data_IF_787938840525
#
_entry.id   IF_787938840525
#
_cell.length_a   1.000
_cell.length_b   1.000
_cell.length_c   1.000
_cell.angle_alpha   90.00
_cell.angle_beta   90.00
_cell.angle_gamma   90.00
#
_symmetry.space_group_name_H-M   'P 1'
#
loop_
_entity.id
_entity.type
_entity.pdbx_description
1 polymer ?
#
# COMPACT_ATOMS: atom_id res chain seq x y z
N UNK A 1 -39.50 1.62 33.27
CA UNK A 1 -39.13 1.58 31.04
C UNK A 1 -38.19 2.53 30.46
N UNK A 2 -38.05 3.64 30.95
CA UNK A 2 -37.08 4.74 30.00
C UNK A 2 -35.57 3.99 30.51
N UNK A 3 -34.98 3.49 31.43
CA UNK A 3 -33.52 3.19 31.44
C UNK A 3 -32.84 1.95 30.66
N UNK A 4 -33.84 0.77 29.76
CA UNK A 4 -33.54 0.05 29.12
C UNK A 4 -33.64 0.63 27.80
N UNK A 5 -34.40 1.51 27.38
CA UNK A 5 -34.00 2.65 26.17
C UNK A 5 -32.62 3.24 26.10
N UNK A 6 -32.43 3.82 26.95
CA UNK A 6 -31.09 4.37 27.03
C UNK A 6 -29.84 3.48 26.66
N UNK A 7 -30.11 2.26 27.28
CA UNK A 7 -29.15 1.06 26.90
C UNK A 7 -28.86 0.67 26.02
N UNK A 8 -30.37 0.74 25.13
CA UNK A 8 -30.47 -0.06 23.51
C UNK A 8 -29.70 0.64 22.56
N UNK A 9 -29.87 2.46 22.68
CA UNK A 9 -29.43 3.39 21.78
C UNK A 9 -27.88 3.94 21.59
N UNK A 10 -26.93 3.32 22.47
CA UNK A 10 -25.88 3.29 23.19
C UNK A 10 -24.72 2.13 22.79
N UNK A 11 -25.06 1.34 22.10
CA UNK A 11 -24.64 -0.30 21.34
C UNK A 11 -25.19 0.69 19.85
N UNK A 12 -25.55 1.29 19.37
CA UNK A 12 -25.56 1.64 17.78
C UNK A 12 -24.98 2.47 17.25
N UNK A 13 -23.74 3.05 18.21
CA UNK A 13 -22.80 4.17 17.77
C UNK A 13 -21.49 3.68 17.74
N UNK A 14 -21.63 2.09 17.37
CA UNK A 14 -19.91 1.64 16.73
C UNK A 14 -19.30 2.13 15.69
N UNK A 15 -19.22 2.90 15.43
CA UNK A 15 -18.15 3.41 14.62
C UNK A 15 -17.57 2.60 13.95
N UNK A 16 -17.32 1.81 12.53
CA UNK A 16 -15.95 0.95 12.01
C UNK A 16 -14.89 2.10 12.04
N UNK A 17 -13.79 1.70 12.88
CA UNK A 17 -12.95 2.21 12.91
C UNK A 17 -11.45 1.81 11.60
N UNK A 18 -11.72 2.91 11.02
CA UNK A 18 -10.62 2.22 9.27
C UNK A 18 -9.31 2.31 10.06
N UNK A 19 -8.56 1.00 9.97
CA UNK A 19 -7.53 0.46 10.42
C UNK A 19 -6.82 0.97 9.51
N UNK A 20 -5.60 1.75 10.14
CA UNK A 20 -4.39 2.27 9.61
C UNK A 20 -2.98 0.86 9.64
N UNK A 21 -2.97 0.28 8.96
CA UNK A 21 -2.02 -0.78 8.95
C UNK A 21 -0.40 -0.97 7.99
N UNK A 22 0.16 -1.28 8.42
CA UNK A 22 1.68 -1.42 8.39
C UNK A 22 1.75 -2.56 7.24
N UNK A 23 2.58 -2.32 6.06
CA UNK A 23 3.48 -3.86 5.61
C UNK A 23 4.49 -3.31 5.27
N UNK A 24 5.19 -4.76 5.62
CA UNK A 24 6.59 -4.30 6.11
C UNK A 24 7.13 -6.13 4.95
N UNK A 25 8.83 -5.74 4.88
CA UNK A 25 9.00 -6.89 4.00
C UNK A 25 9.71 -6.81 3.01
N UNK A 26 11.20 -7.87 2.52
CA UNK A 26 11.84 -7.77 1.54
C UNK A 26 11.31 -6.99 0.02
N UNK A 27 11.85 -6.75 -1.03
CA UNK A 27 11.50 -6.03 -2.48
C UNK A 27 12.18 -7.43 -3.79
N UNK A 28 11.64 -7.61 -3.96
CA UNK A 28 12.14 -8.59 -5.10
C UNK A 28 11.05 -8.32 -6.22
N UNK A 29 11.87 -8.41 -7.92
CA UNK A 29 11.71 -8.55 -8.99
C UNK A 29 10.94 -6.93 -9.26
N UNK A 30 11.66 -5.92 -8.87
CA UNK A 30 11.31 -4.58 -9.28
C UNK A 30 11.41 -4.58 -10.73
N UNK A 31 10.14 -3.56 -11.48
CA UNK A 31 9.83 -3.67 -12.66
C UNK A 31 9.66 -2.68 -13.39
N UNK A 32 9.78 -1.94 -14.47
CA UNK A 32 8.77 -1.26 -15.50
C UNK A 32 8.08 -1.56 -16.49
N UNK A 33 6.69 -1.90 -16.67
CA UNK A 33 5.89 -2.22 -17.57
C UNK A 33 6.76 -1.27 -18.74
N UNK A 34 6.86 -1.82 -20.33
CA UNK A 34 7.47 -1.42 -21.48
C UNK A 34 6.55 -0.74 -21.59
N UNK A 35 5.17 -0.88 -22.47
CA UNK A 35 4.14 -0.49 -22.91
C UNK A 35 3.39 1.09 -21.88
N UNK A 36 3.41 0.89 -20.51
CA UNK A 36 2.67 1.62 -19.36
C UNK A 36 3.82 2.64 -18.51
N UNK A 37 5.09 2.10 -18.46
CA UNK A 37 5.86 2.76 -17.59
C UNK A 37 5.09 2.67 -16.08
N UNK A 38 4.10 1.44 -15.97
CA UNK A 38 4.17 1.26 -14.17
C UNK A 38 5.55 0.26 -13.96
N UNK A 39 5.13 0.99 -12.62
CA UNK A 39 6.08 0.19 -11.54
C UNK A 39 5.43 -0.57 -10.88
N UNK A 40 5.60 -2.08 -11.22
CA UNK A 40 5.31 -3.21 -10.89
C UNK A 40 6.58 -3.79 -9.70
N UNK A 41 6.19 -4.72 -9.29
CA UNK A 41 7.02 -5.15 -7.96
C UNK A 41 6.63 -6.97 -7.81
N UNK A 42 7.13 -7.64 -8.07
CA UNK A 42 7.40 -9.18 -7.93
C UNK A 42 6.64 -9.36 -6.57
N UNK A 43 7.08 -9.19 -5.40
CA UNK A 43 7.05 -9.29 -3.97
C UNK A 43 7.54 -7.59 -3.31
N UNK A 44 6.47 -7.36 -2.59
CA UNK A 44 6.67 -6.34 -1.57
C UNK A 44 6.14 -6.52 -0.43
N UNK A 45 7.03 -6.90 0.36
CA UNK A 45 6.87 -7.72 1.47
C UNK A 45 5.52 -8.53 1.24
N UNK A 46 4.72 -8.73 2.42
CA UNK A 46 3.64 -9.95 2.23
C UNK A 46 2.43 -9.30 0.40
N UNK A 47 3.16 -8.02 0.07
CA UNK A 47 1.91 -7.83 -1.29
C UNK A 47 2.55 -8.75 -2.33
N UNK A 48 1.77 -9.18 -3.31
CA UNK A 48 2.31 -9.97 -4.67
C UNK A 48 1.63 -9.02 -5.98
N UNK A 49 2.50 -8.48 -6.87
CA UNK A 49 2.30 -8.02 -7.86
C UNK A 49 1.67 -6.45 -7.81
N UNK A 50 1.71 -5.68 -6.70
CA UNK A 50 1.27 -4.72 -7.05
C UNK A 50 1.92 -3.34 -7.80
N UNK A 51 0.98 -3.01 -8.62
CA UNK A 51 1.20 -1.70 -9.46
C UNK A 51 1.36 -0.55 -8.43
N UNK A 52 2.28 0.20 -8.61
CA UNK A 52 2.40 1.13 -7.39
C UNK A 52 2.25 2.22 -8.23
N UNK A 53 2.60 3.16 -9.27
CA UNK A 53 2.87 4.49 -10.08
C UNK A 53 3.11 3.90 -11.30
N UNK A 54 3.28 5.72 -11.98
CA UNK A 54 4.02 5.64 -13.50
C UNK A 54 4.98 6.36 -13.70
N UNK A 55 6.13 5.75 -14.25
CA UNK A 55 7.27 6.79 -14.55
C UNK A 55 7.14 7.51 -16.10
N UNK A 56 5.82 7.36 -16.60
CA UNK A 56 6.07 8.30 -17.87
C UNK A 56 4.84 9.65 -17.70
N UNK A 57 4.12 9.60 -16.86
CA UNK A 57 3.22 10.51 -16.13
C UNK A 57 2.57 10.48 -14.94
N UNK A 58 2.06 11.73 -14.65
CA UNK A 58 1.50 11.61 -13.33
C UNK A 58 0.01 10.82 -13.06
N UNK A 59 -0.12 9.75 -12.30
CA UNK A 59 -0.92 8.96 -12.29
C UNK A 59 -1.21 8.87 -10.60
N UNK A 60 -2.58 8.97 -10.08
CA UNK A 60 -3.40 8.59 -9.41
C UNK A 60 -2.61 9.24 -7.70
N UNK A 61 -2.40 10.64 -8.06
CA UNK A 61 -1.77 11.71 -7.26
C UNK A 61 0.00 11.55 -7.14
N UNK A 62 0.12 10.78 -7.71
CA UNK A 62 1.80 10.34 -7.57
C UNK A 62 2.36 10.91 -9.02
N UNK A 63 3.29 11.76 -8.84
CA UNK A 63 3.99 12.33 -9.99
C UNK A 63 5.00 11.34 -10.79
N UNK A 64 5.23 11.99 -11.63
CA UNK A 64 6.40 11.57 -12.65
C UNK A 64 7.87 10.78 -11.59
N UNK A 65 7.73 12.30 -11.37
CA UNK A 65 9.16 12.33 -10.74
C UNK A 65 9.24 11.80 -9.26
N UNK A 66 8.19 11.69 -8.48
CA UNK A 66 7.96 10.87 -7.18
C UNK A 66 7.69 9.20 -7.98
N UNK A 67 7.36 9.06 -8.42
CA UNK A 67 7.15 7.48 -9.03
C UNK A 67 8.73 6.68 -9.29
N UNK A 68 9.78 8.01 -9.69
CA UNK A 68 11.44 7.35 -10.50
C UNK A 68 12.06 7.65 -9.48
N UNK A 69 11.67 8.45 -8.15
CA UNK A 69 12.47 8.20 -6.95
C UNK A 69 12.03 6.60 -6.03
N UNK A 70 10.76 6.80 -5.86
CA UNK A 70 10.08 5.11 -5.18
C UNK A 70 10.47 3.92 -6.40
N UNK A 71 10.96 3.83 -7.55
CA UNK A 71 11.40 3.08 -8.25
C UNK A 71 13.34 2.44 -7.92
N UNK A 72 13.50 4.08 -7.52
CA UNK A 72 15.00 3.41 -7.20
C UNK A 72 15.21 3.58 -5.47
N UNK A 73 14.08 4.02 -4.82
CA UNK A 73 14.29 3.50 -3.21
C UNK A 73 13.78 1.83 -3.12
N UNK A 74 12.71 1.34 -4.28
CA UNK A 74 12.94 -0.25 -4.35
C UNK A 74 14.08 -0.96 -4.89
N UNK A 75 14.76 -0.33 -5.94
CA UNK A 75 15.80 -1.11 -6.62
C UNK A 75 16.97 -0.95 -5.37
N UNK A 76 17.28 0.23 -4.98
CA UNK A 76 17.87 -0.23 -3.31
C UNK A 76 17.74 -1.22 -2.60
N UNK A 77 16.21 -1.54 -1.86
CA UNK A 77 15.81 -2.05 -1.35
C UNK A 77 16.36 -3.85 -1.61
N UNK A 78 15.85 -3.80 -2.74
CA UNK A 78 16.53 -5.06 -3.66
C UNK A 78 17.68 -5.43 -3.45
N UNK A 79 18.62 -4.52 -4.09
CA UNK A 79 20.18 -4.76 -4.35
C UNK A 79 20.80 -4.82 -2.95
N UNK A 80 20.29 -3.94 -1.95
CA UNK A 80 20.70 -4.24 -0.58
C UNK A 80 20.20 -5.40 0.78
N UNK A 81 19.24 -6.01 0.33
CA UNK A 81 18.23 -7.06 0.83
C UNK A 81 17.39 -6.25 1.82
N UNK A 82 17.43 -5.04 1.70
CA UNK A 82 16.88 -4.61 3.21
C UNK A 82 14.86 -4.61 2.74
N UNK A 83 14.46 -4.61 3.94
CA UNK A 83 12.82 -4.33 4.13
C UNK A 83 12.35 -3.18 3.83
N UNK A 84 11.32 -3.44 2.89
CA UNK A 84 10.28 -1.75 3.03
C UNK A 84 9.03 -1.46 3.89
N UNK A 85 9.07 -0.33 4.18
CA UNK A 85 7.72 -0.13 5.45
C UNK A 85 6.91 0.43 4.43
N UNK A 86 5.91 0.34 4.34
CA UNK A 86 4.62 0.96 3.55
C UNK A 86 3.30 1.10 5.06
N UNK A 87 2.26 2.18 4.53
CA UNK A 87 1.89 2.83 5.28
C UNK A 87 0.51 2.91 4.81
N UNK A 88 -0.97 2.27 5.42
CA UNK A 88 -2.13 2.23 4.15
C UNK A 88 -3.13 3.00 5.31
N UNK A 89 -4.04 3.76 4.55
CA UNK A 89 -5.11 4.45 5.31
C UNK A 89 -6.60 3.82 4.52
N UNK A 90 -6.81 2.65 4.52
CA UNK A 90 -8.23 2.23 3.84
C UNK A 90 -8.72 0.85 4.92
N UNK A 91 -9.51 0.04 4.49
CA UNK A 91 -10.15 -0.76 5.38
C UNK A 91 -9.54 -2.02 5.19
N UNK A 92 -8.56 -2.56 4.44
CA UNK A 92 -7.62 -3.41 3.95
C UNK A 92 -6.90 -4.15 4.80
N UNK A 93 -6.02 -4.97 4.53
CA UNK A 93 -4.87 -5.67 4.97
C UNK A 93 -3.74 -6.11 3.91
N UNK A 94 -2.49 -6.41 4.13
CA UNK A 94 -1.40 -6.99 3.81
C UNK A 94 -1.64 -8.46 2.86
N UNK A 95 -3.24 -8.80 2.15
CA UNK A 95 -3.28 -9.58 1.65
C UNK A 95 -3.75 -9.36 0.50
N UNK A 96 -3.88 -10.38 -0.45
CA UNK A 96 -4.59 -10.79 -1.68
C UNK A 96 -5.21 -10.45 -2.04
N UNK A 97 -6.40 -10.46 -0.68
CA UNK A 97 -7.79 -10.05 -0.80
C UNK A 97 -7.55 -7.98 -0.72
N UNK A 98 -7.35 -7.52 -0.42
CA UNK A 98 -7.02 -6.10 0.03
C UNK A 98 -6.63 -5.64 -1.19
N UNK A 99 -5.09 -6.20 -1.75
CA UNK A 99 -4.48 -5.75 -2.76
C UNK A 99 -4.46 -7.13 -3.88
N UNK A 100 -5.06 -7.31 -5.14
CA UNK A 100 -5.33 -8.12 -5.60
C UNK A 100 -3.99 -8.08 -6.24
N UNK A 101 -3.29 -9.04 -6.88
CA UNK A 101 -2.21 -9.11 -7.96
C UNK A 101 -2.49 -8.42 -9.24
N UNK A 102 -1.66 -7.92 -9.96
CA UNK A 102 -1.37 -6.79 -10.80
C UNK A 102 -2.37 -5.64 -11.12
N UNK A 103 -3.22 -5.64 -9.84
CA UNK A 103 -3.90 -4.31 -9.58
C UNK A 103 -3.03 -3.35 -9.07
N UNK A 104 -3.80 -2.06 -9.05
CA UNK A 104 -3.34 -0.85 -8.15
C UNK A 104 -3.29 -0.80 -6.61
N UNK A 105 -1.55 -0.73 -6.64
CA UNK A 105 -1.93 -0.39 -4.86
C UNK A 105 -2.81 0.91 -4.49
N UNK A 106 -3.89 0.58 -3.33
CA UNK A 106 -5.19 1.23 -2.59
C UNK A 106 -4.61 1.42 -1.74
N UNK A 107 -5.20 2.89 -0.88
CA UNK A 107 -4.74 3.05 0.51
C UNK A 107 -3.88 3.70 1.16
N UNK A 108 -2.57 3.35 -0.04
CA UNK A 108 -1.27 3.58 0.22
C UNK A 108 -0.89 5.03 0.32
N UNK A 109 -0.31 5.73 1.54
CA UNK A 109 -0.47 7.20 1.57
C UNK A 109 0.87 7.31 1.94
N UNK A 110 1.89 6.27 2.29
CA UNK A 110 3.13 6.58 2.93
C UNK A 110 4.32 5.37 2.61
N UNK A 111 5.28 5.95 2.28
CA UNK A 111 6.78 4.85 2.43
C UNK A 111 6.76 4.98 0.22
N UNK A 112 7.57 3.86 -0.17
CA UNK A 112 8.57 2.78 0.53
C UNK A 112 9.68 3.65 1.86
N UNK A 113 9.36 3.18 2.63
CA UNK A 113 10.61 3.40 3.79
C UNK A 113 11.83 2.71 4.19
N UNK A 114 12.68 2.50 3.47
CA UNK A 114 13.89 1.54 3.78
C UNK A 114 14.08 1.84 5.60
N UNK A 115 14.20 0.09 5.67
CA UNK A 115 14.60 0.09 6.75
C UNK A 115 15.77 -0.34 7.11
N UNK A 116 16.61 0.04 8.56
CA UNK A 116 17.97 -0.13 8.35
C UNK A 116 18.16 -1.54 8.55
#
# INVERSE_FOLDING_TARGET
MPRLLITALLSLTSFASYGKYTCIGEVKGVSIAPHTGDVLVEKLGPLNWPRLCRVGDDYNGISQETCRIIYSTLLTAQTTNKAVTLWFNDKGDCTDSSHKPWDWLKGWYFGPRLND
#
